data_IF_147515040961
#
_entry.id   IF_147515040961
#
_cell.length_a   1.000
_cell.length_b   1.000
_cell.length_c   1.000
_cell.angle_alpha   90.00
_cell.angle_beta   90.00
_cell.angle_gamma   90.00
#
_symmetry.space_group_name_H-M   'P 1'
#
loop_
_entity.id
_entity.type
_entity.pdbx_description
1 polymer ?
#
# COMPACT_ATOMS: atom_id res chain seq x y z
N UNK A 1 -5.84 -9.08 18.51
CA UNK A 1 -4.71 -8.17 18.25
C UNK A 1 -4.34 -7.31 17.69
N UNK A 2 -3.65 -6.56 18.02
CA UNK A 2 -3.83 -4.84 17.23
C UNK A 2 -2.59 -4.87 16.16
N UNK A 3 -3.09 -4.50 14.92
CA UNK A 3 -1.90 -4.47 13.85
C UNK A 3 -2.01 -2.75 13.45
N UNK A 4 -0.63 -2.05 14.04
CA UNK A 4 0.17 -1.39 12.62
C UNK A 4 0.18 -1.27 11.81
N UNK A 5 -0.16 -0.94 10.52
CA UNK A 5 0.21 -1.13 9.42
C UNK A 5 0.52 0.79 8.89
N UNK A 6 1.95 0.78 8.45
CA UNK A 6 1.76 2.23 7.52
C UNK A 6 2.07 2.41 6.05
N UNK A 7 1.18 1.78 5.35
CA UNK A 7 0.95 1.69 3.89
C UNK A 7 1.59 3.25 3.33
N UNK A 8 2.49 3.26 2.35
CA UNK A 8 3.10 4.15 1.89
C UNK A 8 3.92 4.15 0.31
N UNK A 9 3.63 5.56 -0.46
CA UNK A 9 4.11 5.97 -1.52
C UNK A 9 5.05 6.84 -1.78
N UNK A 10 6.14 6.11 -1.96
CA UNK A 10 7.28 7.13 -2.48
C UNK A 10 7.32 8.27 -3.57
N UNK A 11 7.47 9.46 -3.56
CA UNK A 11 7.33 10.08 -4.36
C UNK A 11 9.11 10.85 -5.49
N UNK A 12 8.52 10.70 -6.53
CA UNK A 12 9.54 10.61 -7.56
C UNK A 12 10.39 11.86 -6.55
N UNK A 13 11.78 11.81 -7.23
CA UNK A 13 12.61 12.84 -6.99
C UNK A 13 12.47 13.65 -8.17
N UNK A 14 12.58 15.10 -7.58
CA UNK A 14 12.73 16.73 -8.33
C UNK A 14 11.69 16.75 -9.18
N UNK A 15 10.21 16.12 -9.54
CA UNK A 15 9.31 16.04 -9.64
C UNK A 15 8.04 16.03 -8.92
N UNK A 16 7.54 17.19 -8.73
CA UNK A 16 6.39 17.47 -7.89
C UNK A 16 5.56 16.94 -8.53
N UNK A 17 4.90 15.64 -7.89
CA UNK A 17 3.81 14.94 -8.58
C UNK A 17 2.57 14.57 -7.37
N UNK A 18 1.63 14.70 -7.71
CA UNK A 18 0.24 14.63 -7.24
C UNK A 18 -0.31 13.48 -7.49
N UNK A 19 0.34 12.65 -5.67
CA UNK A 19 -0.01 11.45 -5.47
C UNK A 19 -1.50 11.04 -4.65
N UNK A 20 -2.37 10.74 -5.16
CA UNK A 20 -3.73 10.25 -3.82
C UNK A 20 -3.94 9.06 -3.79
N UNK A 21 -4.37 8.56 -2.48
CA UNK A 21 -4.95 7.42 -1.67
C UNK A 21 -6.17 7.32 -2.58
N UNK A 22 -6.68 6.50 -2.99
CA UNK A 22 -8.15 5.81 -3.49
C UNK A 22 -8.67 4.89 -2.55
N UNK A 23 -7.96 3.57 -1.97
CA UNK A 23 -8.21 3.18 -1.48
C UNK A 23 -7.32 1.59 -0.57
N UNK A 24 -7.98 1.21 0.54
CA UNK A 24 -7.07 0.24 0.98
C UNK A 24 -8.09 -0.73 1.14
N UNK A 25 -7.86 -2.04 0.54
CA UNK A 25 -8.04 -3.52 0.99
C UNK A 25 -7.48 -4.55 1.99
N UNK A 26 -8.06 -4.96 3.02
CA UNK A 26 -7.11 -5.72 4.00
C UNK A 26 -8.06 -7.43 4.30
N UNK A 27 -7.12 -8.51 4.02
CA UNK A 27 -7.75 -9.31 3.66
C UNK A 27 -6.86 -10.32 4.78
N UNK A 28 -8.05 -11.17 6.21
CA UNK A 28 -9.18 -11.52 5.48
C UNK A 28 -10.02 -10.67 6.02
N UNK A 29 -9.51 -10.09 6.80
CA UNK A 29 -9.79 -8.79 8.06
C UNK A 29 -11.71 -8.24 7.05
N UNK A 30 -11.83 -8.27 6.15
CA UNK A 30 -13.04 -7.66 5.13
C UNK A 30 -13.15 -6.11 5.51
N UNK A 31 -11.91 -5.60 5.32
CA UNK A 31 -11.88 -4.02 5.69
C UNK A 31 -11.55 -3.64 3.73
N UNK A 32 -12.74 -2.38 3.64
CA UNK A 32 -12.09 -1.27 2.42
C UNK A 32 -12.18 -0.30 2.93
N UNK A 33 -11.11 0.35 3.06
CA UNK A 33 -11.21 1.46 3.65
C UNK A 33 -11.31 2.64 2.74
N UNK A 34 -12.06 3.77 2.52
CA UNK A 34 -11.99 4.46 1.59
C UNK A 34 -11.54 5.91 1.43
N UNK A 35 -10.30 6.81 0.47
CA UNK A 35 -10.20 7.84 0.17
C UNK A 35 -11.28 8.77 0.59
N UNK A 36 -11.31 9.54 1.35
CA UNK A 36 -11.92 10.67 2.06
C UNK A 36 -13.11 10.48 2.95
N UNK A 37 -13.20 9.20 3.40
CA UNK A 37 -14.69 8.25 3.88
C UNK A 37 -13.18 8.11 5.42
N UNK A 38 -12.76 6.74 5.34
CA UNK A 38 -12.19 5.98 6.40
C UNK A 38 -10.65 6.59 6.33
N UNK A 39 -10.33 6.91 4.67
CA UNK A 39 -8.37 7.47 4.84
C UNK A 39 -8.22 8.40 4.24
N UNK A 40 -6.64 8.83 4.23
CA UNK A 40 -6.69 10.21 3.84
C UNK A 40 -5.50 9.87 3.42
N UNK A 41 -4.66 10.39 2.23
CA UNK A 41 -3.07 10.10 1.99
C UNK A 41 -2.13 11.61 2.56
N UNK A 42 -1.33 11.28 4.02
CA UNK A 42 -1.13 12.76 4.39
C UNK A 42 0.32 12.75 4.72
N UNK A 43 1.06 13.40 4.98
CA UNK A 43 2.72 13.31 5.58
C UNK A 43 3.27 13.46 6.73
N UNK A 44 2.87 12.60 7.50
CA UNK A 44 3.30 12.36 9.11
C UNK A 44 5.08 12.91 9.37
N UNK A 45 5.78 12.40 8.20
CA UNK A 45 7.34 13.27 8.10
C UNK A 45 7.13 14.38 7.24
N UNK A 46 7.29 15.54 7.65
CA UNK A 46 7.63 16.45 6.32
C UNK A 46 8.86 16.88 5.82
N UNK A 47 9.85 16.20 6.10
CA UNK A 47 11.19 16.00 5.56
C UNK A 47 11.45 14.33 5.24
N UNK A 48 10.56 13.80 4.75
CA UNK A 48 10.42 12.33 3.92
C UNK A 48 9.58 12.52 2.68
N UNK A 49 9.92 12.02 1.61
CA UNK A 49 9.52 11.92 0.61
C UNK A 49 8.53 11.18 0.30
N UNK A 50 7.96 10.80 1.18
CA UNK A 50 6.55 9.63 1.14
C UNK A 50 4.73 10.22 1.33
N UNK A 51 4.21 10.06 1.15
CA UNK A 51 2.73 10.10 1.50
C UNK A 51 2.47 8.90 2.08
N UNK A 52 1.67 8.71 3.68
CA UNK A 52 1.24 7.59 4.30
C UNK A 52 -0.20 8.00 4.17
N UNK A 53 -0.80 6.77 4.02
CA UNK A 53 -2.28 6.70 4.25
C UNK A 53 -2.66 6.71 5.83
N UNK A 54 -3.43 7.67 6.32
CA UNK A 54 -3.79 8.24 7.36
C UNK A 54 -4.77 7.70 7.72
N UNK A 55 -5.69 7.88 8.95
CA UNK A 55 -6.96 7.91 9.21
C UNK A 55 -7.54 9.81 9.03
N UNK A 56 -8.62 9.32 8.51
CA UNK A 56 -9.30 10.82 8.29
C UNK A 56 -10.31 10.79 9.37
N UNK A 57 -9.31 11.53 10.26
CA UNK A 57 -10.06 11.84 11.55
C UNK A 57 -9.01 13.02 12.22
N UNK A 58 -9.90 14.30 12.66
CA UNK A 58 -9.13 15.79 12.28
C UNK A 58 -8.32 16.18 11.12
N UNK A 59 -7.51 17.09 11.40
CA UNK A 59 -6.02 17.57 11.08
C UNK A 59 -4.66 16.80 10.67
N UNK A 60 -4.46 16.48 12.39
CA UNK A 60 -3.02 15.53 12.33
C UNK A 60 -2.45 14.59 11.40
N UNK A 61 -1.50 14.71 10.76
CA UNK A 61 -1.21 13.28 10.07
C UNK A 61 -0.42 12.54 10.77
N UNK A 62 -1.27 11.41 11.15
CA UNK A 62 -0.83 10.46 12.15
C UNK A 62 0.29 9.16 11.22
N UNK A 63 1.09 8.79 11.50
CA UNK A 63 1.92 7.37 10.99
C UNK A 63 1.04 6.14 10.89
N UNK A 64 0.40 6.02 10.02
CA UNK A 64 -0.46 4.50 9.76
C UNK A 64 -1.66 4.65 10.28
N UNK A 65 -2.13 3.13 10.30
CA UNK A 65 -3.40 2.79 10.87
C UNK A 65 -3.14 2.01 11.78
N UNK A 66 -4.31 2.02 12.99
CA UNK A 66 -4.25 0.72 13.92
C UNK A 66 -5.50 -0.10 14.39
N UNK A 67 -5.42 -1.22 13.63
CA UNK A 67 -6.45 -1.96 13.30
C UNK A 67 -7.09 -3.46 14.38
N UNK A 68 -7.71 -3.54 14.73
CA UNK A 68 -8.26 -4.31 15.69
C UNK A 68 -8.65 -5.64 15.15
N UNK A 69 -7.85 -6.81 14.98
CA UNK A 69 -8.26 -8.47 14.95
C UNK A 69 -9.05 -8.83 15.97
N UNK A 70 -10.11 -9.61 15.34
CA UNK A 70 -10.48 -10.73 16.49
C UNK A 70 -10.67 -11.54 17.06
N UNK A 71 -9.06 -11.92 16.48
CA UNK A 71 -8.45 -13.02 17.57
C UNK A 71 -6.64 -12.66 16.78
N UNK A 72 -6.10 -14.15 17.48
CA UNK A 72 -4.66 -14.29 16.50
C UNK A 72 -4.46 -14.27 14.90
N UNK A 73 -3.55 -13.72 14.86
CA UNK A 73 -3.64 -13.48 13.14
C UNK A 73 -2.31 -14.09 12.58
N UNK A 74 -2.22 -15.07 11.81
CA UNK A 74 -1.11 -15.82 11.13
C UNK A 74 -0.14 -14.86 9.41
N UNK A 75 -1.16 -14.72 9.12
CA UNK A 75 -1.01 -13.67 7.87
C UNK A 75 -1.83 -12.99 7.79
N UNK A 76 -1.99 -11.65 7.06
CA UNK A 76 -3.03 -11.02 6.34
C UNK A 76 -2.40 -10.40 4.84
N UNK A 77 -3.41 -10.05 3.99
CA UNK A 77 -2.45 -8.85 2.90
C UNK A 77 -3.70 -7.81 2.80
N UNK A 78 -2.86 -7.10 2.60
CA UNK A 78 -3.32 -5.89 2.22
C UNK A 78 -2.96 -4.99 0.54
N UNK A 79 -3.60 -4.84 0.22
CA UNK A 79 -3.99 -4.17 -1.18
C UNK A 79 -4.08 -2.47 -0.98
N UNK A 80 -3.58 -1.71 -1.80
CA UNK A 80 -3.02 0.09 -1.13
C UNK A 80 -3.16 0.41 -3.19
N UNK A 81 -4.51 1.27 -3.50
CA UNK A 81 -4.55 1.86 -4.39
C UNK A 81 -3.91 3.14 -4.66
N UNK A 82 -3.36 3.87 -5.35
CA UNK A 82 -2.92 4.82 -5.66
C UNK A 82 -2.87 5.69 -7.02
N UNK A 83 -3.86 6.95 -6.77
CA UNK A 83 -3.90 7.72 -8.03
C UNK A 83 -2.51 8.83 -8.42
N UNK A 84 -1.89 8.39 -9.13
CA UNK A 84 -0.73 9.33 -9.37
C UNK A 84 -1.25 10.42 -10.53
N UNK A 85 -0.54 11.51 -10.73
CA UNK A 85 -1.19 12.93 -11.31
C UNK A 85 -2.74 12.91 -12.07
N UNK A 86 -3.45 11.68 -10.99
CA UNK A 86 -5.13 11.64 -11.51
C UNK A 86 -5.21 10.59 -12.79
N UNK A 87 -4.19 10.37 -13.58
CA UNK A 87 -3.83 9.77 -14.73
C UNK A 87 -3.36 7.78 -14.53
N UNK A 88 -2.76 7.76 -13.84
CA UNK A 88 -2.15 6.20 -13.25
C UNK A 88 -2.46 6.12 -12.13
N UNK A 89 -3.41 4.66 -12.57
CA UNK A 89 -3.30 3.72 -10.75
C UNK A 89 -2.18 3.09 -10.87
N UNK A 90 -1.84 3.63 -9.30
CA UNK A 90 -0.60 2.22 -9.15
C UNK A 90 -1.39 1.32 -8.07
N UNK A 91 -1.39 0.25 -8.17
CA UNK A 91 -1.55 -0.92 -7.04
C UNK A 91 -0.32 -1.61 -6.34
N UNK A 92 -0.24 -1.82 -5.42
CA UNK A 92 1.08 -2.05 -3.90
C UNK A 92 0.13 -3.10 -2.89
N UNK A 93 0.41 -3.98 -3.92
CA UNK A 93 -0.24 -5.08 -3.03
C UNK A 93 0.92 -5.93 -1.67
N UNK A 94 0.52 -6.30 -0.19
CA UNK A 94 2.02 -6.09 0.71
C UNK A 94 1.07 -7.77 1.16
N UNK A 95 1.97 -9.33 1.50
CA UNK A 95 1.34 -10.42 1.91
C UNK A 95 2.62 -10.37 3.39
N UNK A 96 1.48 -10.11 4.35
CA UNK A 96 2.36 -10.25 5.84
C UNK A 96 2.15 -11.37 6.15
N UNK A 97 2.82 -11.93 6.74
CA UNK A 97 3.06 -13.40 7.55
C UNK A 97 3.77 -12.99 8.84
N UNK A 98 3.06 -13.19 10.25
CA UNK A 98 3.50 -12.65 11.44
C UNK A 98 3.59 -14.01 12.05
N UNK A 99 4.96 -13.45 12.77
CA UNK A 99 5.68 -14.81 13.32
C UNK A 99 5.61 -14.31 15.00
N UNK A 100 5.27 -13.50 15.56
CA UNK A 100 4.64 -13.26 16.88
C UNK A 100 3.05 -13.71 17.33
N UNK A 101 3.06 -14.44 18.00
CA UNK A 101 1.29 -15.02 18.06
C UNK A 101 1.76 -14.74 19.74
N UNK A 102 2.76 -15.04 20.50
CA UNK A 102 2.41 -14.44 21.93
C UNK A 102 2.32 -12.97 22.35
N UNK A 103 2.12 -12.27 21.35
CA UNK A 103 1.74 -10.73 22.05
C UNK A 103 0.71 -10.00 21.20
N UNK A 104 0.01 -9.15 21.73
CA UNK A 104 -1.73 -9.32 21.43
C UNK A 104 -1.00 -7.78 20.50
N UNK A 105 0.19 -7.44 19.91
CA UNK A 105 0.52 -6.36 19.10
C UNK A 105 1.62 -6.02 18.15
N UNK A 106 1.19 -5.96 16.99
CA UNK A 106 1.94 -6.08 15.79
C UNK A 106 2.16 -4.76 15.20
N UNK A 107 3.59 -4.31 14.79
CA UNK A 107 3.76 -3.44 13.61
C UNK A 107 4.68 -3.20 12.58
N UNK A 108 4.21 -2.89 11.61
CA UNK A 108 5.35 -2.66 10.20
C UNK A 108 6.54 -1.47 10.44
N UNK A 109 6.40 -0.63 11.44
CA UNK A 109 7.18 0.01 12.18
C UNK A 109 8.17 -0.21 12.68
N UNK A 110 9.49 -0.25 12.63
CA UNK A 110 10.38 -0.76 13.00
C UNK A 110 11.04 -0.11 14.35
N UNK A 111 11.10 1.07 14.17
CA UNK A 111 10.82 2.20 15.61
C UNK A 111 10.05 1.82 16.78
N UNK A 112 8.92 1.04 16.56
CA UNK A 112 8.08 0.73 17.55
C UNK A 112 8.69 -0.84 17.96
N UNK A 113 9.65 -1.49 17.33
CA UNK A 113 10.22 -2.90 18.15
C UNK A 113 11.49 -2.29 18.68
N UNK A 114 11.32 -3.30 20.04
CA UNK A 114 12.78 -3.63 20.61
C UNK A 114 13.72 -4.12 20.45
N UNK A 115 13.68 -5.22 19.51
CA UNK A 115 14.38 -5.70 19.01
C UNK A 115 14.20 -6.17 17.44
N UNK A 116 15.29 -5.85 16.63
CA UNK A 116 15.64 -5.63 15.23
C UNK A 116 15.15 -7.25 14.64
N UNK A 117 13.88 -7.57 13.93
CA UNK A 117 13.57 -8.79 13.27
C UNK A 117 14.00 -8.28 11.99
N UNK A 118 14.69 -8.67 10.79
CA UNK A 118 15.08 -8.91 9.43
C UNK A 118 14.04 -8.42 9.18
N UNK A 119 13.28 -7.60 8.11
CA UNK A 119 12.44 -7.10 7.41
C UNK A 119 12.89 -7.22 6.48
N UNK A 120 12.53 -8.21 5.39
CA UNK A 120 12.63 -8.54 3.84
C UNK A 120 11.20 -7.36 3.73
N UNK A 121 11.60 -6.25 2.84
CA UNK A 121 10.90 -5.64 2.16
C UNK A 121 10.72 -6.18 0.68
N UNK A 122 9.87 -6.93 0.42
CA UNK A 122 9.30 -6.84 -1.34
C UNK A 122 8.86 -5.63 -1.43
N UNK A 123 9.28 -4.07 -2.05
CA UNK A 123 8.51 -3.45 -3.07
C UNK A 123 7.97 -4.36 -3.82
N UNK A 124 6.94 -4.65 -4.41
CA UNK A 124 5.95 -5.41 -5.67
C UNK A 124 6.14 -4.10 -6.29
N UNK A 125 6.73 -5.02 -7.30
CA UNK A 125 6.92 -4.40 -8.73
C UNK A 125 5.47 -3.92 -9.34
N UNK A 126 5.70 -2.76 -9.37
CA UNK A 126 4.58 -1.43 -9.64
C UNK A 126 4.10 -2.05 -11.34
N UNK A 127 3.01 -2.47 -10.85
CA UNK A 127 2.32 -2.90 -12.33
C UNK A 127 1.91 -1.24 -12.87
N UNK A 128 2.37 -0.63 -13.81
CA UNK A 128 2.04 0.38 -14.71
C UNK A 128 1.18 -0.13 -15.44
N UNK A 129 -0.05 -0.48 -14.96
CA UNK A 129 -1.16 -0.44 -16.25
C UNK A 129 -0.96 0.81 -17.32
N UNK A 130 -0.14 0.57 -18.27
CA UNK A 130 -0.66 1.57 -19.50
C UNK A 130 -2.12 1.70 -19.47
N UNK A 131 -2.55 2.68 -19.66
CA UNK A 131 -3.50 2.69 -20.63
C UNK A 131 -3.20 2.68 -22.32
N UNK A 132 -3.32 1.59 -22.47
CA UNK A 132 -3.62 1.32 -24.10
C UNK A 132 -5.25 1.71 -24.55
N UNK A 133 -4.53 2.88 -24.56
CA UNK A 133 -5.68 4.05 -25.59
C UNK A 133 -5.78 3.71 -26.97
N UNK A 134 -6.72 3.01 -27.72
CA UNK A 134 -7.42 2.74 -28.88
C UNK A 134 -6.16 2.68 -30.04
N UNK A 135 -5.90 2.05 -30.87
CA UNK A 135 -5.91 1.81 -32.12
C UNK A 135 -6.66 0.19 -32.17
N UNK A 136 -7.60 0.13 -33.09
CA UNK A 136 -7.99 0.39 -34.27
C UNK A 136 -7.63 -0.84 -35.22
N UNK A 137 -8.00 -2.28 -35.35
CA UNK A 137 -8.09 -3.29 -36.66
C UNK A 137 -7.15 -3.34 -37.23
N UNK A 138 -7.37 -4.89 -36.92
CA UNK A 138 -6.78 -6.09 -38.76
C UNK A 138 -5.41 -6.68 -37.93
N UNK A 139 -5.52 -7.83 -37.86
CA UNK A 139 -4.58 -8.75 -38.72
C UNK A 139 -3.75 -10.00 -37.83
N UNK A 140 -4.35 -11.23 -38.44
CA UNK A 140 -3.80 -12.62 -38.38
C UNK A 140 -2.52 -12.55 -38.32
N UNK A 141 -1.33 -12.89 -37.77
CA UNK A 141 -0.43 -13.88 -38.30
C UNK A 141 0.22 -14.54 -37.38
N UNK A 142 0.55 -15.77 -36.92
CA UNK A 142 1.31 -16.88 -36.38
C UNK A 142 2.44 -16.99 -37.34
N UNK A 143 4.20 -17.32 -36.39
CA UNK A 143 5.44 -17.47 -36.87
C UNK A 143 5.78 -17.62 -35.84
N UNK A 144 5.93 -18.77 -35.38
CA UNK A 144 7.51 -19.34 -34.63
C UNK A 144 8.58 -19.32 -35.19
N UNK A 145 9.42 -19.00 -34.12
CA UNK A 145 11.12 -19.83 -34.75
C UNK A 145 11.73 -20.04 -33.61
N UNK A 146 12.52 -21.05 -33.47
CA UNK A 146 13.35 -21.12 -32.28
C UNK A 146 14.39 -20.98 -33.62
N UNK A 147 15.78 -20.37 -32.66
CA UNK A 147 17.08 -21.48 -32.42
C UNK A 147 18.08 -20.79 -31.34
#
# INVERSE_FOLDING_TARGET
MLIHLSPRLLEPKGIPTRCELVDIAIDPFGLLLRNGVEVVARRPYPNKRYQVACRKIGRMAINGLLIEAAGTVDAFRVVTRWAVEGEILCTHEVNYSLADQDHDAVSEDVLFCKRQAAQVYHQPRMAVLGSDCIAGDAGVSSVTSTE
#
